data_IF_234919449085
#
_entry.id   IF_234919449085
#
_cell.length_a   1.000
_cell.length_b   1.000
_cell.length_c   1.000
_cell.angle_alpha   90.00
_cell.angle_beta   90.00
_cell.angle_gamma   90.00
#
_symmetry.space_group_name_H-M   'P 1'
#
loop_
_entity.id
_entity.type
_entity.pdbx_description
1 polymer ?
#
# COMPACT_ATOMS: atom_id res chain seq x y z
N UNK A 1 15.72 17.06 9.27
CA UNK A 1 14.44 16.38 9.23
C UNK A 1 14.54 15.95 7.30
N UNK A 2 14.52 14.54 7.10
CA UNK A 2 14.81 14.25 5.55
C UNK A 2 13.30 14.09 4.91
N UNK A 3 13.09 15.00 4.07
CA UNK A 3 11.53 15.23 3.42
C UNK A 3 11.36 14.08 2.51
N UNK A 4 12.30 13.29 2.00
CA UNK A 4 11.97 12.39 0.79
C UNK A 4 10.97 11.38 1.68
N UNK A 5 11.49 11.08 2.92
CA UNK A 5 10.43 10.24 4.14
C UNK A 5 9.08 10.93 4.95
N UNK A 6 9.05 12.50 4.80
CA UNK A 6 7.73 13.01 4.36
C UNK A 6 6.96 12.63 3.30
N UNK A 7 7.37 13.17 2.39
CA UNK A 7 6.63 12.51 0.68
C UNK A 7 6.19 10.72 0.92
N UNK A 8 7.25 10.44 1.34
CA UNK A 8 6.59 8.94 1.38
C UNK A 8 5.75 8.55 2.06
N UNK A 9 6.02 9.22 3.61
CA UNK A 9 4.89 8.79 4.65
C UNK A 9 3.28 9.70 4.39
N UNK A 10 3.45 10.87 3.60
CA UNK A 10 2.23 11.20 2.58
C UNK A 10 1.46 10.27 1.97
N UNK A 11 1.99 9.89 1.11
CA UNK A 11 1.70 9.16 -0.24
C UNK A 11 1.44 7.83 0.76
N UNK A 12 1.69 6.88 1.38
CA UNK A 12 1.42 5.60 2.08
C UNK A 12 -0.07 6.23 2.37
N UNK A 13 -0.29 7.17 3.44
CA UNK A 13 -1.34 7.58 4.18
C UNK A 13 -2.42 8.06 3.14
N UNK A 14 -2.36 8.74 1.89
CA UNK A 14 -2.57 8.84 0.95
C UNK A 14 -3.54 7.65 0.58
N UNK A 15 -3.00 6.54 0.07
CA UNK A 15 -2.92 5.46 -0.19
C UNK A 15 -4.02 4.54 0.26
N UNK A 16 -3.35 4.43 1.83
CA UNK A 16 -4.65 4.30 3.35
C UNK A 16 -6.14 5.04 2.82
N UNK A 17 -5.97 6.09 2.97
CA UNK A 17 -7.42 6.74 2.58
C UNK A 17 -7.82 6.50 1.61
N UNK A 18 -7.63 6.00 0.21
CA UNK A 18 -8.21 5.77 -1.01
C UNK A 18 -8.41 4.51 -0.66
N UNK A 19 -7.81 3.67 -0.22
CA UNK A 19 -8.04 2.19 0.17
C UNK A 19 -9.45 2.26 0.84
N UNK A 20 -9.23 2.50 2.01
CA UNK A 20 -10.44 2.71 2.33
C UNK A 20 -11.73 3.25 2.57
N UNK A 21 -11.76 4.26 1.21
CA UNK A 21 -13.05 5.16 1.31
C UNK A 21 -13.29 4.80 -0.06
N UNK A 22 -12.50 5.13 -1.17
CA UNK A 22 -12.81 4.72 -3.21
C UNK A 22 -12.94 2.83 -2.73
N UNK A 23 -11.83 2.46 -2.46
CA UNK A 23 -11.76 0.77 -2.41
C UNK A 23 -12.97 0.30 -1.27
N UNK A 24 -13.91 1.13 -0.62
CA UNK A 24 -14.92 0.62 -0.21
C UNK A 24 -15.98 0.23 -0.39
N UNK A 25 -15.97 1.52 -1.70
CA UNK A 25 -17.24 1.72 -2.93
C UNK A 25 -16.81 0.18 -3.91
N UNK A 26 -15.71 0.56 -4.13
CA UNK A 26 -15.43 -0.52 -5.88
C UNK A 26 -14.98 -1.58 -5.38
N UNK A 27 -14.55 -1.54 -4.31
CA UNK A 27 -14.10 -3.31 -4.46
C UNK A 27 -14.48 -4.07 -3.71
N UNK A 28 -14.81 -3.49 -2.04
CA UNK A 28 -15.17 -5.00 -1.00
C UNK A 28 -16.37 -4.74 -0.96
N UNK A 29 -17.43 -3.46 -1.43
CA UNK A 29 -18.76 -3.51 -1.53
C UNK A 29 -19.23 -4.58 -2.37
N UNK A 30 -18.87 -4.78 -3.72
CA UNK A 30 -18.67 -5.74 -4.43
C UNK A 30 -18.55 -7.13 -4.14
N UNK A 31 -17.35 -7.38 -3.47
CA UNK A 31 -16.53 -8.37 -2.82
C UNK A 31 -17.69 -9.18 -1.77
N UNK A 32 -18.31 -8.31 -1.46
CA UNK A 32 -19.27 -8.98 -0.10
C UNK A 32 -21.16 -9.18 -1.01
N UNK A 33 -20.72 -8.59 -1.97
CA UNK A 33 -22.43 -8.48 -2.40
C UNK A 33 -22.43 -10.00 -3.54
N UNK A 34 -21.19 -10.67 -3.66
CA UNK A 34 -20.77 -11.45 -4.93
C UNK A 34 -21.86 -12.58 -4.17
N UNK A 35 -22.67 -13.35 -5.22
CA UNK A 35 -23.37 -14.42 -4.96
C UNK A 35 -22.46 -15.81 -5.34
N UNK A 36 -21.13 -16.07 -5.97
CA UNK A 36 -20.01 -16.80 -5.93
C UNK A 36 -18.98 -17.42 -5.08
N UNK A 37 -18.96 -16.63 -3.54
CA UNK A 37 -18.29 -16.51 -2.92
C UNK A 37 -19.12 -17.34 -1.55
N UNK A 38 -17.99 -18.43 -1.33
CA UNK A 38 -18.75 -19.24 -0.64
C UNK A 38 -17.96 -18.27 1.60
N UNK A 39 -18.61 -18.17 2.11
CA UNK A 39 -18.29 -17.59 3.31
C UNK A 39 -16.67 -17.27 3.99
N UNK A 40 -16.39 -18.01 3.75
CA UNK A 40 -14.60 -18.46 4.38
C UNK A 40 -14.07 -17.30 3.31
N UNK A 41 -13.83 -17.58 2.60
CA UNK A 41 -13.14 -16.73 1.06
C UNK A 41 -13.74 -15.61 1.16
N UNK A 42 -14.97 -15.28 1.18
CA UNK A 42 -15.62 -13.98 1.72
C UNK A 42 -14.69 -13.46 2.48
N UNK A 43 -14.94 -13.36 3.77
CA UNK A 43 -14.48 -13.11 4.76
C UNK A 43 -12.81 -13.26 5.14
N UNK A 44 -12.27 -14.12 4.94
CA UNK A 44 -10.82 -13.88 4.64
C UNK A 44 -10.42 -12.83 3.70
N UNK A 45 -11.04 -12.60 2.17
CA UNK A 45 -10.70 -11.36 1.87
C UNK A 45 -10.79 -10.04 2.37
N UNK A 46 -12.35 -9.97 3.05
CA UNK A 46 -12.26 -9.30 3.75
C UNK A 46 -11.32 -8.51 5.11
N UNK A 47 -11.04 -9.65 5.77
CA UNK A 47 -10.04 -9.19 6.56
C UNK A 47 -8.34 -9.04 6.02
N UNK A 48 -7.77 -9.76 4.71
CA UNK A 48 -7.15 -9.24 4.51
C UNK A 48 -7.08 -7.26 3.63
N UNK A 49 -8.12 -7.24 3.34
CA UNK A 49 -8.42 -5.69 3.06
C UNK A 49 -7.94 -5.13 4.55
N UNK A 50 -8.50 -4.97 5.17
CA UNK A 50 -8.06 -4.59 6.81
C UNK A 50 -6.77 -4.41 6.83
N UNK A 51 -6.03 -5.79 6.71
CA UNK A 51 -4.69 -5.91 7.66
C UNK A 51 -3.92 -4.86 6.08
N UNK A 52 -4.32 -4.69 5.14
CA UNK A 52 -3.71 -3.85 4.07
C UNK A 52 -3.81 -2.62 4.32
N UNK A 53 -5.15 -1.90 4.84
CA UNK A 53 -5.23 -0.76 5.44
C UNK A 53 -5.00 -0.29 6.49
N UNK A 54 -4.13 -1.35 7.60
CA UNK A 54 -3.30 -1.12 8.54
C UNK A 54 -2.28 -0.93 8.48
N UNK A 55 -1.61 -1.73 7.57
CA UNK A 55 -0.04 -1.63 7.29
C UNK A 55 -0.07 -0.42 6.19
N UNK A 56 -0.44 0.10 5.94
CA UNK A 56 -0.45 1.47 4.81
C UNK A 56 -0.49 2.84 6.01
N UNK A 57 -1.35 2.35 6.66
CA UNK A 57 -1.24 3.87 7.66
C UNK A 57 0.20 3.66 8.55
N UNK A 58 0.41 1.87 8.68
CA UNK A 58 2.04 1.81 9.75
C UNK A 58 3.22 2.32 8.97
N UNK A 59 3.14 1.98 7.68
CA UNK A 59 4.05 2.22 7.13
C UNK A 59 4.22 3.99 6.81
N UNK A 60 2.82 5.02 6.77
CA UNK A 60 3.25 6.15 6.94
C UNK A 60 3.53 6.84 8.18
N UNK A 61 3.33 6.00 9.25
CA UNK A 61 4.09 6.24 10.55
C UNK A 61 5.65 5.86 11.11
N UNK A 62 5.87 5.25 10.49
CA UNK A 62 7.50 4.44 10.44
C UNK A 62 7.94 5.73 9.56
N UNK A 63 8.04 6.18 8.17
CA UNK A 63 8.31 7.10 7.44
C UNK A 63 8.50 8.53 7.93
N UNK A 64 7.17 8.64 8.88
CA UNK A 64 7.25 10.01 9.79
C UNK A 64 8.04 9.82 10.96
N UNK A 65 8.69 9.02 11.46
CA UNK A 65 9.04 8.76 12.50
C UNK A 65 10.61 8.46 11.84
N UNK A 66 10.99 8.37 11.33
CA UNK A 66 12.30 8.16 10.46
C UNK A 66 12.86 9.63 9.85
N UNK A 67 12.02 10.17 9.08
CA UNK A 67 12.02 11.98 8.50
C UNK A 67 12.86 12.78 9.80
N UNK A 68 12.08 12.28 11.01
CA UNK A 68 12.70 13.02 12.28
C UNK A 68 13.78 12.36 12.96
N UNK A 69 13.83 11.42 13.16
CA UNK A 69 14.79 10.97 14.14
C UNK A 69 15.93 9.52 13.05
N UNK A 70 17.26 9.84 12.39
CA UNK A 70 18.16 9.31 11.36
C UNK A 70 18.66 8.07 12.55
N UNK A 71 18.42 8.28 13.77
CA UNK A 71 18.50 6.61 14.27
C UNK A 71 17.99 5.35 13.50
N UNK A 72 16.61 5.99 13.19
CA UNK A 72 15.56 5.39 13.14
C UNK A 72 15.37 4.79 11.93
N UNK A 73 16.58 4.67 11.14
CA UNK A 73 16.40 4.77 9.17
C UNK A 73 15.81 3.24 8.93
N UNK A 74 15.89 2.02 9.65
CA UNK A 74 15.71 0.89 9.67
C UNK A 74 14.09 0.56 9.26
N UNK A 75 13.65 1.63 10.06
CA UNK A 75 12.12 1.81 9.67
C UNK A 75 11.54 1.95 8.57
N UNK A 76 12.47 3.13 7.83
CA UNK A 76 12.27 3.41 6.64
C UNK A 76 12.39 2.41 5.88
N UNK A 77 13.53 1.73 5.86
CA UNK A 77 13.80 0.47 5.30
C UNK A 77 13.02 -0.37 4.97
N UNK A 78 12.15 -0.99 6.29
CA UNK A 78 11.21 -1.58 6.27
C UNK A 78 9.85 -1.00 5.61
N UNK A 79 9.57 0.23 5.53
CA UNK A 79 8.62 0.39 4.87
C UNK A 79 8.74 0.71 3.28
N UNK A 80 9.72 0.94 3.03
CA UNK A 80 10.86 0.84 1.62
C UNK A 80 10.53 -0.63 0.81
N UNK A 81 10.82 -1.53 1.52
CA UNK A 81 10.94 -3.14 1.01
C UNK A 81 9.53 -3.03 0.75
N UNK A 82 8.39 -2.99 2.00
CA UNK A 82 7.17 -3.47 1.78
C UNK A 82 6.48 -2.68 0.66
N UNK A 83 6.39 -1.30 0.60
CA UNK A 83 6.13 -0.48 -0.75
C UNK A 83 6.88 -1.28 -2.23
N UNK A 84 7.57 -1.39 -1.97
CA UNK A 84 8.56 -2.11 -3.40
C UNK A 84 7.57 -3.20 -3.63
N UNK A 85 7.66 -4.20 -2.65
CA UNK A 85 7.22 -5.66 -2.34
C UNK A 85 5.83 -5.63 -3.05
N UNK A 86 4.80 -4.45 -2.36
CA UNK A 86 3.20 -4.67 -2.76
C UNK A 86 3.29 -3.93 -4.16
N UNK A 87 4.37 -3.12 -4.90
CA UNK A 87 3.85 -2.59 -6.38
C UNK A 87 4.72 -3.86 -7.46
N UNK A 88 5.56 -4.89 -6.99
CA UNK A 88 6.51 -6.10 -7.38
C UNK A 88 4.51 -6.71 -7.55
N UNK A 89 4.07 -7.20 -6.73
CA UNK A 89 3.55 -8.25 -6.56
C UNK A 89 1.76 -7.75 -7.29
N UNK A 90 1.67 -6.73 -7.27
CA UNK A 90 0.58 -6.11 -8.10
C UNK A 90 0.70 -6.21 -9.58
N UNK A 91 2.04 -5.88 -10.10
CA UNK A 91 2.62 -6.01 -11.30
C UNK A 91 2.92 -7.30 -11.77
N UNK A 92 3.82 -8.06 -10.93
CA UNK A 92 3.53 -9.92 -11.45
C UNK A 92 2.09 -10.30 -11.52
N UNK A 93 0.87 -10.26 -10.67
CA UNK A 93 -0.41 -10.34 -10.43
C UNK A 93 -1.29 -9.92 -11.78
N UNK A 94 -0.97 -8.80 -12.63
CA UNK A 94 -1.45 -8.31 -13.85
C UNK A 94 -0.84 -8.74 -14.56
N UNK A 95 0.72 -9.08 -14.93
CA UNK A 95 1.42 -10.20 -15.38
C UNK A 95 0.58 -10.89 -16.32
N UNK A 96 0.75 -11.95 -14.96
CA UNK A 96 0.71 -13.40 -14.97
C UNK A 96 -1.00 -13.58 -15.11
N UNK A 97 -1.71 -13.23 -14.67
CA UNK A 97 -3.03 -13.07 -14.91
C UNK A 97 -3.69 -12.34 -16.47
N UNK A 98 -2.90 -11.65 -16.65
CA UNK A 98 -2.92 -10.86 -18.48
C UNK A 98 -4.32 -9.51 -18.43
N UNK A 99 -3.97 -9.22 -17.38
CA UNK A 99 -4.99 -8.51 -16.46
C UNK A 99 -5.01 -6.82 -17.40
N UNK A 100 -5.67 -5.84 -17.28
CA UNK A 100 -5.74 -4.57 -17.50
C UNK A 100 -5.23 -3.48 -16.43
N UNK A 101 -3.84 -3.02 -16.39
CA UNK A 101 -3.45 -2.76 -15.49
C UNK A 101 -4.12 -1.00 -14.55
N UNK A 102 -5.02 -0.57 -15.85
CA UNK A 102 -6.23 0.84 -15.25
C UNK A 102 -7.00 0.20 -14.46
N UNK A 103 -7.11 -1.26 -14.36
CA UNK A 103 -8.49 -1.78 -13.30
C UNK A 103 -7.64 -2.12 -12.11
N UNK A 104 -6.42 -2.11 -12.14
CA UNK A 104 -5.55 -2.30 -10.75
C UNK A 104 -4.80 -0.86 -10.60
N UNK A 105 -5.05 0.16 -9.88
CA UNK A 105 -4.23 1.15 -10.27
C UNK A 105 -3.63 0.95 -8.40
N UNK A 106 -3.84 0.09 -7.72
CA UNK A 106 -2.84 -0.32 -7.00
C UNK A 106 -1.00 -0.24 -6.81
N UNK A 107 -0.77 -0.54 -8.22
CA UNK A 107 1.11 -0.71 -8.66
C UNK A 107 0.70 1.33 -8.41
N UNK A 108 0.40 1.88 -8.86
CA UNK A 108 0.26 3.17 -9.27
C UNK A 108 0.14 4.34 -7.98
N UNK A 109 -0.66 3.87 -7.08
CA UNK A 109 -1.10 4.38 -5.89
C UNK A 109 0.17 3.80 -5.03
N UNK A 110 0.41 2.94 -5.24
CA UNK A 110 1.96 2.39 -3.92
C UNK A 110 3.42 3.04 -4.51
N UNK A 111 2.97 3.07 -5.89
CA UNK A 111 4.51 3.55 -6.62
C UNK A 111 5.61 5.00 -5.97
N UNK A 112 4.28 5.84 -5.56
CA UNK A 112 5.10 7.22 -5.51
C UNK A 112 5.87 6.99 -3.85
N UNK A 113 5.07 6.16 -2.96
CA UNK A 113 5.66 5.89 -1.75
C UNK A 113 6.45 4.89 -1.64
N UNK A 114 7.32 4.04 -3.14
CA UNK A 114 8.78 3.02 -3.26
C UNK A 114 9.51 4.35 -3.13
N UNK A 115 9.41 5.63 -4.65
CA UNK A 115 10.56 6.16 -4.72
C UNK A 115 10.80 6.94 -4.14
N UNK A 116 9.80 7.83 -3.45
CA UNK A 116 10.19 8.69 -2.29
C UNK A 116 10.38 7.81 -1.22
N UNK A 117 10.79 6.79 -0.89
CA UNK A 117 11.23 5.89 0.44
C UNK A 117 12.94 5.52 -0.10
N UNK A 118 12.59 4.99 -1.64
CA UNK A 118 14.39 4.70 -2.23
C UNK A 118 14.99 6.02 -2.21
N UNK A 119 14.11 7.22 -2.19
CA UNK A 119 15.16 8.45 -2.53
C UNK A 119 15.66 8.66 -0.99
N UNK A 120 14.67 8.85 -0.10
CA UNK A 120 15.57 9.10 1.40
C UNK A 120 16.67 8.53 2.24
N UNK A 121 16.53 7.06 1.30
CA UNK A 121 17.89 6.00 1.64
C UNK A 121 18.36 6.44 0.76
N UNK A 122 18.99 7.03 -0.20
CA UNK A 122 20.13 7.51 -0.96
C UNK A 122 20.22 8.54 -0.96
N UNK A 123 19.62 9.86 -0.75
CA UNK A 123 19.74 11.48 -0.45
C UNK A 123 18.95 11.41 1.29
#
# INVERSE_FOLDING_TARGET
MNMWFVFAGISAVFTACVHTFAGQKFVIRPLLDAPKFDHVSRFTNYYCWHIVTMVLFSMGALYFIAATNSEMIELAWLATIYASLFVLWNLFMIATNRLKPKHFPQWALILPTALFGWAGLLF
#
